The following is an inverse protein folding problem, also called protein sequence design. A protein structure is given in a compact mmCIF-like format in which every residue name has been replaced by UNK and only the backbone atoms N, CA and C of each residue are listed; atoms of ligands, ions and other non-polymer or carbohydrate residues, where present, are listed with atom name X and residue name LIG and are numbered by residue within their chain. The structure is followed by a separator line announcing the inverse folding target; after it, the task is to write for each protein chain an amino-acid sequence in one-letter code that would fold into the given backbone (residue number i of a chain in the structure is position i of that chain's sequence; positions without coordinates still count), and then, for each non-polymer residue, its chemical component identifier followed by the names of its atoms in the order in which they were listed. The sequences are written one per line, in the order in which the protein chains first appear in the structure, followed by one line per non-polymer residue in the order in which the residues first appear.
data_IF_034776652952
#
_entry.id   IF_034776652952
#
_cell.length_a   1.000
_cell.length_b   1.000
_cell.length_c   1.000
_cell.angle_alpha   90.00
_cell.angle_beta   90.00
_cell.angle_gamma   90.00
#
_symmetry.space_group_name_H-M   'P 1'
#
loop_
_entity.id
_entity.type
_entity.pdbx_description
1 polymer ?
#
# COMPACT_ATOMS: atom_id res chain seq x y z
N UNK A 1 -5.94 41.00 -6.06
CA UNK A 1 -6.02 39.40 -6.06
C UNK A 1 -7.34 39.36 -6.00
N UNK A 2 -8.09 37.88 -6.83
CA UNK A 2 -9.61 37.84 -6.09
C UNK A 2 -9.77 36.83 -5.01
N UNK A 3 -10.70 37.37 -3.96
CA UNK A 3 -10.53 36.71 -2.75
C UNK A 3 -11.25 35.38 -2.97
N UNK A 4 -10.56 34.21 -2.84
CA UNK A 4 -11.18 33.25 -3.11
C UNK A 4 -11.75 32.86 -1.63
N UNK A 5 -13.57 32.36 -2.21
CA UNK A 5 -14.28 31.39 -1.30
C UNK A 5 -13.68 30.03 -0.95
N UNK A 6 -14.31 29.20 -0.24
CA UNK A 6 -14.21 28.17 0.78
C UNK A 6 -14.08 27.12 -0.50
N UNK A 7 -15.26 26.99 -1.76
CA UNK A 7 -15.30 25.95 -2.70
C UNK A 7 -14.00 26.12 -3.83
N UNK A 8 -13.65 27.77 -3.63
CA UNK A 8 -12.68 27.89 -4.79
C UNK A 8 -11.59 26.98 -4.25
N UNK A 9 -11.23 27.26 -3.10
CA UNK A 9 -9.68 26.94 -2.39
C UNK A 9 -9.88 25.53 -2.49
N UNK A 10 -10.56 24.51 -2.16
CA UNK A 10 -10.68 23.36 -2.11
C UNK A 10 -11.01 22.97 -3.38
N UNK A 11 -11.32 23.63 -4.16
CA UNK A 11 -11.15 23.31 -6.00
C UNK A 11 -9.51 23.19 -5.98
N UNK A 12 -9.20 24.69 -6.08
CA UNK A 12 -7.87 24.72 -6.36
C UNK A 12 -6.69 23.50 -5.63
N UNK A 13 -6.68 23.63 -4.44
CA UNK A 13 -5.85 22.22 -3.45
C UNK A 13 -6.26 21.14 -3.91
N UNK A 14 -7.20 20.45 -4.83
CA UNK A 14 -7.61 19.08 -5.47
C UNK A 14 -6.53 19.12 -6.68
N UNK A 15 -6.71 20.53 -7.67
CA UNK A 15 -5.90 20.73 -8.59
C UNK A 15 -4.11 20.25 -8.42
N UNK A 16 -4.18 21.40 -7.27
CA UNK A 16 -2.68 21.32 -7.17
C UNK A 16 -1.76 20.52 -6.45
N UNK A 17 -2.52 19.30 -5.61
CA UNK A 17 -1.78 18.42 -5.09
C UNK A 17 -1.82 17.40 -6.33
N UNK A 18 -2.48 17.10 -7.36
CA UNK A 18 -2.27 16.03 -8.70
C UNK A 18 -1.24 16.97 -9.60
N UNK A 19 -0.92 18.04 -9.70
CA UNK A 19 0.08 18.15 -10.37
C UNK A 19 1.62 18.52 -9.74
N UNK A 20 1.15 18.65 -7.77
CA UNK A 20 2.75 18.70 -7.46
C UNK A 20 3.38 17.20 -6.74
N UNK A 21 2.78 15.98 -6.35
CA UNK A 21 2.70 14.83 -5.76
C UNK A 21 3.10 13.82 -6.90
N UNK A 22 4.02 12.86 -7.00
CA UNK A 22 4.15 11.73 -7.63
C UNK A 22 2.83 11.18 -6.81
N UNK A 23 2.87 9.91 -7.50
CA UNK A 23 2.04 8.90 -7.18
C UNK A 23 2.45 8.24 -5.95
N UNK A 24 1.53 7.29 -5.03
CA UNK A 24 2.17 6.78 -3.74
C UNK A 24 2.88 5.40 -3.99
N UNK A 25 2.55 4.49 -5.39
CA UNK A 25 3.66 3.80 -5.94
C UNK A 25 4.80 4.55 -6.37
N UNK A 26 4.68 5.52 -7.36
CA UNK A 26 6.12 6.13 -7.88
C UNK A 26 6.93 6.77 -6.87
N UNK A 27 6.44 7.35 -5.47
CA UNK A 27 7.65 7.40 -4.60
C UNK A 27 7.86 5.99 -3.78
N UNK A 28 7.43 5.34 -3.48
CA UNK A 28 8.00 3.87 -3.07
C UNK A 28 8.81 3.60 -3.91
N UNK A 29 8.77 3.00 -5.50
CA UNK A 29 9.45 2.83 -6.40
C UNK A 29 10.46 4.07 -6.30
N UNK A 30 10.93 4.73 -6.56
CA UNK A 30 11.65 5.86 -6.23
C UNK A 30 12.67 5.82 -4.91
N UNK A 31 12.12 5.34 -4.04
CA UNK A 31 12.60 5.12 -2.62
C UNK A 31 13.27 3.70 -2.70
N UNK A 32 12.70 2.81 -3.00
CA UNK A 32 12.97 1.50 -3.57
C UNK A 32 14.47 1.49 -4.26
N UNK A 33 14.33 2.22 -5.39
CA UNK A 33 15.58 2.18 -6.17
C UNK A 33 17.07 3.13 -5.27
N UNK A 34 16.46 3.77 -4.77
CA UNK A 34 17.19 5.47 -3.84
C UNK A 34 17.93 4.35 -2.62
N UNK A 35 17.46 3.48 -2.13
CA UNK A 35 18.04 2.56 -1.30
C UNK A 35 18.88 1.69 -1.54
N UNK A 36 18.95 1.28 -3.25
CA UNK A 36 19.47 -0.18 -3.39
C UNK A 36 18.82 -0.98 -3.11
N UNK A 37 17.53 -1.31 -3.14
CA UNK A 37 17.17 -2.48 -3.03
C UNK A 37 16.23 -3.35 -4.42
N UNK A 38 16.28 -2.15 -5.43
CA UNK A 38 16.28 -2.90 -7.14
C UNK A 38 17.51 -3.69 -7.27
N UNK A 39 18.29 -3.75 -6.44
CA UNK A 39 19.93 -4.74 -6.83
C UNK A 39 20.73 -5.79 -5.99
N UNK A 40 19.49 -6.02 -4.75
CA UNK A 40 19.48 -6.64 -3.95
C UNK A 40 18.53 -8.47 -4.53
N UNK A 41 19.79 -9.19 -4.04
CA UNK A 41 19.27 -10.66 -4.76
C UNK A 41 17.98 -10.88 -3.58
N UNK A 42 17.43 -12.05 -4.29
CA UNK A 42 15.83 -12.49 -3.29
C UNK A 42 15.89 -12.81 -2.01
N UNK A 43 17.34 -13.78 -1.63
CA UNK A 43 17.91 -13.97 0.01
C UNK A 43 17.91 -12.78 0.65
N UNK A 44 18.13 -11.55 0.22
CA UNK A 44 18.10 -10.27 1.02
C UNK A 44 16.29 -9.96 1.62
N UNK A 45 15.52 -10.08 0.60
CA UNK A 45 14.06 -10.19 0.81
C UNK A 45 13.48 -10.76 1.85
N UNK A 46 14.02 -12.51 1.50
CA UNK A 46 13.64 -13.16 2.59
C UNK A 46 13.85 -13.23 3.88
N UNK A 47 15.07 -12.98 4.52
CA UNK A 47 16.09 -12.92 5.83
C UNK A 47 15.52 -11.30 5.95
N UNK A 48 15.23 -10.09 5.35
CA UNK A 48 15.83 -8.75 6.00
C UNK A 48 14.34 -8.05 5.82
N UNK A 49 12.55 -8.84 6.04
CA UNK A 49 11.43 -7.89 4.99
C UNK A 49 11.39 -6.84 6.15
N UNK A 50 11.30 -7.53 7.46
CA UNK A 50 11.12 -6.43 8.57
C UNK A 50 11.85 -5.03 8.41
N UNK A 51 13.16 -5.03 8.47
CA UNK A 51 14.05 -4.40 8.11
C UNK A 51 13.63 -3.37 6.87
N UNK A 52 13.79 -4.39 6.14
CA UNK A 52 13.53 -3.73 4.43
C UNK A 52 11.93 -2.82 4.69
N UNK A 53 11.21 -3.43 5.33
CA UNK A 53 9.78 -2.03 5.57
C UNK A 53 9.96 -1.13 6.50
N UNK A 54 10.72 -1.11 7.47
CA UNK A 54 11.03 -0.61 8.43
C UNK A 54 11.39 1.20 7.88
N UNK A 55 12.81 0.85 6.79
CA UNK A 55 13.39 1.42 6.23
C UNK A 55 12.98 2.01 5.25
N UNK A 56 12.11 1.37 4.35
CA UNK A 56 11.05 2.32 3.11
C UNK A 56 9.91 2.93 4.01
N UNK A 57 9.46 2.91 4.92
CA UNK A 57 8.03 3.66 5.26
C UNK A 57 8.99 5.28 5.92
N UNK A 58 10.11 4.88 6.48
CA UNK A 58 11.31 6.14 6.71
C UNK A 58 11.34 6.60 5.95
N UNK A 59 11.94 6.41 4.95
CA UNK A 59 12.68 7.00 4.06
C UNK A 59 11.28 7.64 2.66
N UNK A 60 10.17 7.16 2.57
CA UNK A 60 9.34 7.57 1.97
C UNK A 60 8.76 8.86 2.69
N UNK A 61 8.49 8.47 4.10
CA UNK A 61 8.43 9.45 5.00
C UNK A 61 8.72 11.19 4.56
N UNK A 62 10.53 10.48 5.03
CA UNK A 62 12.07 11.59 4.97
C UNK A 62 11.42 12.66 3.63
N UNK A 63 10.84 12.19 2.98
CA UNK A 63 10.98 13.06 1.10
C UNK A 63 9.67 13.27 1.32
N UNK A 64 8.63 12.72 2.06
CA UNK A 64 6.78 13.36 1.48
C UNK A 64 6.61 14.31 2.42
N UNK A 65 7.14 14.27 3.94
CA UNK A 65 6.83 15.70 4.69
C UNK A 65 7.29 16.59 4.47
N UNK A 66 8.68 16.65 3.98
CA UNK A 66 9.01 18.39 3.98
C UNK A 66 8.28 18.87 2.37
N UNK A 67 8.09 18.18 1.79
CA UNK A 67 6.94 18.83 0.51
C UNK A 67 5.66 18.87 0.69
N UNK A 68 5.08 18.35 1.54
CA UNK A 68 3.39 18.69 1.91
C UNK A 68 3.94 19.40 2.88
N UNK A 69 4.91 19.98 3.54
CA UNK A 69 5.17 21.38 4.18
C UNK A 69 5.15 22.50 3.42
N UNK A 70 6.21 22.48 2.30
CA UNK A 70 6.45 23.49 1.21
C UNK A 70 4.93 23.35 0.24
N UNK A 71 4.19 22.34 0.45
CA UNK A 71 2.87 22.40 -0.52
C UNK A 71 2.12 23.13 0.45
N UNK A 72 1.63 23.43 1.59
CA UNK A 72 0.99 23.73 2.75
C UNK A 72 1.10 25.10 2.70
N UNK A 73 2.21 25.56 2.97
CA UNK A 73 2.30 27.23 3.20
C UNK A 73 2.26 27.67 1.41
N UNK A 74 3.13 27.40 0.26
CA UNK A 74 1.63 27.52 -1.10
C UNK A 74 0.31 27.60 -0.67
N UNK A 75 0.13 26.58 -0.45
CA UNK A 75 -1.48 26.69 -1.07
C UNK A 75 -2.18 28.02 0.52
N UNK A 76 -1.52 28.06 1.80
CA UNK A 76 -2.09 29.46 2.41
C UNK A 76 -1.64 30.70 1.77
N UNK A 77 -0.38 30.93 1.22
CA UNK A 77 -0.03 32.16 0.58
C UNK A 77 -1.38 32.46 -0.64
N UNK A 78 -1.80 31.41 -1.33
CA UNK A 78 -2.91 32.09 -2.16
C UNK A 78 -3.77 32.79 -1.53
N UNK A 79 -4.26 32.45 -0.57
CA UNK A 79 -5.15 33.30 0.92
C UNK A 79 -4.68 34.94 0.96
N UNK A 80 -3.36 35.09 1.01
CA UNK A 80 -3.32 36.54 1.41
C UNK A 80 -3.84 37.62 0.74
N UNK A 81 -4.71 38.34 0.94
CA UNK A 81 -5.03 39.72 0.52
C UNK A 81 -4.13 40.81 0.58
N UNK A 82 -3.23 40.90 -0.31
CA UNK A 82 -2.17 42.50 0.40
C UNK A 82 -3.06 43.76 0.50
N UNK A 83 -4.25 43.97 -0.09
CA UNK A 83 -4.66 45.64 -0.02
C UNK A 83 -6.06 44.96 1.32
N UNK A 84 -6.21 44.13 1.51
CA UNK A 84 -6.75 44.19 2.93
C UNK A 84 -5.72 44.35 3.96
N UNK A 85 -4.46 43.83 3.89
CA UNK A 85 -3.67 44.09 5.18
C UNK A 85 -2.59 45.08 5.39
N UNK A 86 -2.69 46.02 4.02
CA UNK A 86 -1.44 46.82 3.96
C UNK A 86 -1.35 47.78 4.81
N UNK A 87 -2.26 48.22 5.72
CA UNK A 87 -2.69 49.00 6.56
C UNK A 87 -2.97 48.86 8.04
N UNK A 88 -2.70 47.40 8.24
CA UNK A 88 -2.50 46.81 9.54
C UNK A 88 -1.49 46.45 10.24
N UNK A 89 -0.95 46.57 11.58
CA UNK A 89 0.14 45.99 11.97
C UNK A 89 0.49 44.35 11.74
N UNK A 90 2.19 44.10 11.79
CA UNK A 90 1.93 42.51 11.80
C UNK A 90 1.31 42.11 12.27
N UNK A 91 1.01 42.41 13.74
CA UNK A 91 0.29 41.55 14.94
C UNK A 91 -1.32 41.24 14.05
N UNK A 92 -1.60 42.44 13.74
CA UNK A 92 -2.99 42.26 13.92
C UNK A 92 -3.55 41.85 12.14
N UNK A 93 -2.58 41.61 11.21
CA UNK A 93 -2.52 41.08 10.15
C UNK A 93 -2.46 39.83 10.38
N UNK A 94 -1.54 39.26 11.38
CA UNK A 94 -1.67 37.97 11.61
C UNK A 94 -3.05 37.18 12.22
N UNK A 95 -3.73 38.14 13.04
CA UNK A 95 -4.60 38.24 13.75
C UNK A 95 -5.91 37.89 12.61
N UNK A 96 -5.72 38.59 11.62
CA UNK A 96 -7.15 39.07 10.82
C UNK A 96 -7.05 37.61 10.19
N UNK A 97 -6.17 37.16 9.38
CA UNK A 97 -5.55 35.98 8.37
C UNK A 97 -6.52 34.81 9.44
N UNK A 98 -5.83 34.67 10.93
CA UNK A 98 -6.82 33.39 11.51
C UNK A 98 -8.02 33.75 11.80
N UNK A 99 -8.77 35.10 11.65
CA UNK A 99 -10.07 35.01 11.68
C UNK A 99 -11.02 35.25 10.52
N UNK A 100 -10.13 35.40 9.35
CA UNK A 100 -11.03 35.71 8.52
C UNK A 100 -11.11 34.25 7.29
N UNK A 101 -9.99 33.52 7.82
CA UNK A 101 -9.47 32.20 6.70
C UNK A 101 -9.39 31.19 7.33
N UNK A 102 -10.61 31.22 8.63
CA UNK A 102 -10.24 29.47 9.41
C UNK A 102 -11.04 28.26 8.88
N UNK A 103 -12.25 28.49 8.09
CA UNK A 103 -12.65 27.60 6.95
C UNK A 103 -11.45 26.76 5.88
N UNK A 104 -10.93 28.01 5.31
CA UNK A 104 -9.47 27.51 4.08
C UNK A 104 -8.93 26.96 4.68
N UNK A 105 -8.27 27.26 6.26
CA UNK A 105 -7.25 26.33 6.71
C UNK A 105 -7.64 25.10 7.49
N UNK A 106 -8.49 24.95 7.89
CA UNK A 106 -9.44 23.47 8.56
C UNK A 106 -9.26 22.90 7.02
N UNK A 107 -10.14 23.57 5.64
CA UNK A 107 -10.27 22.70 4.52
C UNK A 107 -8.95 21.86 3.78
N UNK A 108 -7.59 22.71 3.95
CA UNK A 108 -6.47 22.40 3.35
C UNK A 108 -5.71 21.44 4.64
N UNK A 109 -6.05 21.29 5.85
CA UNK A 109 -5.42 20.90 6.80
C UNK A 109 -6.31 19.03 6.31
N UNK A 110 -7.57 19.72 6.21
CA UNK A 110 -8.77 18.18 6.33
C UNK A 110 -8.20 17.41 5.01
N UNK A 111 -7.94 18.28 3.61
CA UNK A 111 -7.23 17.33 2.34
C UNK A 111 -6.45 17.22 2.83
N UNK A 112 -4.79 17.16 3.43
CA UNK A 112 -3.84 16.61 3.96
C UNK A 112 -3.84 15.59 4.37
N UNK A 113 -4.74 15.69 5.55
CA UNK A 113 -4.94 14.06 6.24
C UNK A 113 -5.62 13.03 5.36
N UNK A 114 -6.45 13.40 5.08
CA UNK A 114 -7.39 12.57 4.07
C UNK A 114 -6.46 12.18 3.04
N UNK A 115 -5.43 12.92 2.02
CA UNK A 115 -4.32 12.16 1.30
C UNK A 115 -3.45 11.59 2.27
N UNK A 116 -3.07 12.29 3.46
CA UNK A 116 -1.95 10.74 4.07
C UNK A 116 -2.48 9.86 4.39
N UNK A 117 -3.87 9.96 4.90
CA UNK A 117 -4.23 8.24 4.80
C UNK A 117 -4.40 7.69 3.96
N UNK A 118 -4.92 8.08 2.58
CA UNK A 118 -5.15 7.56 1.59
C UNK A 118 -4.02 6.83 1.09
N UNK A 119 -2.80 8.14 1.11
CA UNK A 119 -1.04 7.83 0.63
C UNK A 119 -0.26 6.38 1.35
N UNK A 120 -0.47 6.53 2.67
CA UNK A 120 -0.11 5.87 4.19
C UNK A 120 -0.73 4.42 3.65
N UNK A 121 -2.27 4.10 3.26
CA UNK A 121 -1.88 2.72 2.97
C UNK A 121 -1.39 2.08 1.68
N UNK A 122 -1.95 2.88 0.68
CA UNK A 122 -1.33 2.84 -0.76
C UNK A 122 0.10 2.25 -0.84
N UNK A 123 0.86 2.99 -0.19
CA UNK A 123 2.25 3.40 -0.01
C UNK A 123 2.99 1.80 0.67
N UNK A 124 2.24 1.42 1.61
CA UNK A 124 2.04 -0.24 2.12
C UNK A 124 1.76 -1.19 1.47
N UNK A 125 0.81 -1.37 0.70
CA UNK A 125 0.59 -1.77 -0.26
C UNK A 125 1.97 -2.30 -1.18
N UNK A 126 2.02 -1.07 -1.69
CA UNK A 126 3.21 -0.57 -2.68
C UNK A 126 4.51 -1.31 -2.16
N UNK A 127 4.63 -1.51 -0.52
CA UNK A 127 6.19 -1.45 -0.21
C UNK A 127 6.13 -3.39 0.18
N UNK A 128 5.14 -4.21 0.56
CA UNK A 128 4.65 -5.22 0.41
C UNK A 128 4.85 -6.06 -1.01
N UNK A 129 4.32 -4.96 -1.53
CA UNK A 129 4.35 -5.33 -3.48
C UNK A 129 5.35 -5.57 -4.04
N UNK A 130 6.36 -4.23 -3.54
CA UNK A 130 8.05 -4.82 -4.23
C UNK A 130 8.94 -5.72 -3.13
N UNK A 131 8.47 -6.20 -1.86
CA UNK A 131 9.13 -6.75 -1.32
C UNK A 131 8.65 -8.27 -1.73
N UNK A 132 7.49 -8.97 -1.76
CA UNK A 132 7.00 -9.79 -3.02
C UNK A 132 7.53 -10.16 -4.25
N UNK A 133 8.09 -9.53 -4.64
CA UNK A 133 8.83 -9.23 -6.27
C UNK A 133 10.15 -9.15 -6.18
N UNK A 134 10.72 -8.36 -5.07
CA UNK A 134 12.36 -8.77 -4.89
C UNK A 134 12.70 -10.24 -3.86
N UNK A 135 11.58 -11.09 -3.00
CA UNK A 135 11.91 -12.14 -3.41
C UNK A 135 11.69 -13.08 -4.28
N UNK A 136 10.85 -12.74 -5.02
CA UNK A 136 11.10 -13.22 -6.21
C UNK A 136 9.62 -14.28 -6.24
N UNK A 137 8.66 -13.90 -5.20
CA UNK A 137 7.77 -14.70 -5.41
C UNK A 137 6.80 -14.16 -6.32
N UNK A 138 6.08 -15.39 -7.06
CA UNK A 138 5.23 -14.85 -8.10
C UNK A 138 3.86 -14.25 -7.31
N UNK A 139 3.09 -12.93 -7.83
CA UNK A 139 2.25 -12.16 -7.22
C UNK A 139 1.15 -11.35 -8.27
N UNK A 140 0.12 -11.92 -8.38
CA UNK A 140 -0.56 -11.01 -9.09
C UNK A 140 -1.73 -9.70 -7.88
N UNK A 141 -0.65 -8.83 -8.23
CA UNK A 141 -1.42 -7.57 -7.50
C UNK A 141 -3.10 -6.98 -7.51
N UNK A 142 -3.75 -6.91 -6.78
CA UNK A 142 -4.99 -6.27 -7.33
C UNK A 142 -5.25 -5.05 -8.16
N UNK A 143 -4.68 -4.06 -7.35
CA UNK A 143 -4.72 -2.78 -8.12
C UNK A 143 -4.23 -2.51 -9.73
N UNK A 144 -3.62 -3.79 -9.85
CA UNK A 144 -3.35 -3.68 -11.35
C UNK A 144 -4.07 -4.02 -12.67
N UNK A 145 -4.47 -5.36 -12.08
CA UNK A 145 -5.29 -6.55 -13.13
C UNK A 145 -6.53 -5.54 -13.05
N UNK A 146 -7.07 -4.72 -11.91
CA UNK A 146 -8.74 -4.22 -11.72
C UNK A 146 -9.14 -5.04 -10.81
N UNK A 147 -10.57 -4.09 -10.51
CA UNK A 147 -11.43 -4.92 -9.33
C UNK A 147 -12.14 -5.61 -10.13
N UNK A 148 -12.88 -4.90 -11.28
CA UNK A 148 -13.60 -5.89 -12.01
C UNK A 148 -13.25 -7.20 -12.17
N UNK A 149 -11.76 -7.73 -12.87
CA UNK A 149 -11.22 -9.11 -12.61
C UNK A 149 -11.32 -10.14 -11.59
N UNK A 150 -11.25 -9.32 -9.97
CA UNK A 150 -11.19 -9.96 -9.06
C UNK A 150 -12.53 -10.00 -8.62
N UNK A 151 -13.52 -9.22 -9.06
CA UNK A 151 -14.90 -9.93 -8.27
C UNK A 151 -15.39 -10.95 -9.85
N UNK A 152 -15.01 -10.98 -11.13
CA UNK A 152 -15.28 -12.01 -11.67
C UNK A 152 -14.76 -13.52 -10.95
N UNK A 153 -13.84 -13.10 -10.03
CA UNK A 153 -13.24 -14.25 -9.71
C UNK A 153 -13.18 -14.88 -8.42
N UNK A 154 -14.48 -13.70 -7.74
CA UNK A 154 -15.09 -14.01 -6.37
C UNK A 154 -13.72 -13.60 -5.59
N UNK A 155 -12.95 -12.70 -5.77
CA UNK A 155 -11.65 -11.96 -4.59
C UNK A 155 -12.12 -11.09 -4.33
N UNK A 156 -11.93 -10.99 -2.81
CA UNK A 156 -12.76 -9.53 -2.05
C UNK A 156 -11.72 -8.58 -2.20
N UNK A 157 -12.21 -7.21 -2.34
CA UNK A 157 -11.48 -5.96 -2.90
C UNK A 157 -10.58 -5.50 -1.65
N UNK A 158 -10.36 -6.48 -0.55
CA UNK A 158 -9.58 -5.62 0.71
C UNK A 158 -7.77 -6.87 0.55
N UNK A 159 -8.19 -8.09 -0.27
CA UNK A 159 -6.93 -8.80 -1.06
C UNK A 159 -6.37 -7.91 -1.69
N UNK A 160 -5.13 -7.38 -1.38
CA UNK A 160 -3.87 -6.49 -1.77
C UNK A 160 -2.92 -7.76 -3.26
N UNK A 161 -2.41 -8.62 -2.60
CA UNK A 161 -1.76 -9.37 -2.96
C UNK A 161 -1.97 -10.78 -3.40
N UNK A 162 -2.16 -11.81 -4.23
CA UNK A 162 -2.46 -13.12 -4.47
C UNK A 162 -1.22 -14.11 -5.60
N UNK A 163 -0.82 -15.06 -4.25
CA UNK A 163 0.11 -16.13 -4.55
C UNK A 163 -0.13 -17.41 -4.76
N UNK A 164 0.35 -17.89 -6.48
CA UNK A 164 0.90 -17.27 -7.44
C UNK A 164 0.48 -16.30 -8.14
N UNK A 165 -1.30 -16.02 -8.33
CA UNK A 165 -1.50 -15.43 -9.41
C UNK A 165 -3.34 -15.93 -9.19
N UNK A 166 -4.24 -14.88 -9.36
CA UNK A 166 -5.43 -14.83 -9.44
C UNK A 166 -6.16 -16.04 -10.59
N UNK A 167 -5.62 -16.06 -11.30
CA UNK A 167 -6.02 -17.64 -12.50
C UNK A 167 -5.58 -18.94 -11.78
N UNK A 168 -4.70 -19.25 -10.84
CA UNK A 168 -4.18 -20.41 -10.50
C UNK A 168 -5.28 -20.17 -8.87
N UNK A 169 -5.54 -19.07 -8.41
CA UNK A 169 -6.35 -19.41 -7.15
C UNK A 169 -7.91 -19.72 -7.76
N UNK A 170 -8.39 -19.01 -8.50
CA UNK A 170 -9.77 -19.94 -9.32
C UNK A 170 -9.71 -20.93 -9.24
N UNK A 171 -8.56 -21.30 -10.49
CA UNK A 171 -9.01 -23.08 -10.52
C UNK A 171 -8.56 -24.02 -9.45
N UNK A 172 -7.59 -23.28 -8.06
CA UNK A 172 -7.49 -23.96 -7.05
C UNK A 172 -6.96 -23.21 -5.68
N UNK A 173 -7.67 -23.03 -4.96
CA UNK A 173 -7.11 -22.22 -3.48
C UNK A 173 -6.13 -23.03 -3.19
N UNK A 174 -5.70 -24.25 -2.81
CA UNK A 174 -5.00 -24.81 -2.34
C UNK A 174 -3.26 -24.45 -2.63
N UNK A 175 -2.43 -24.18 -1.55
CA UNK A 175 -1.44 -23.93 -1.81
C UNK A 175 -1.15 -22.71 -2.36
N UNK A 176 -1.67 -21.44 -2.52
CA UNK A 176 -2.16 -20.70 -2.40
C UNK A 176 -1.91 -19.26 -1.07
N UNK A 177 -1.37 -17.99 -1.22
CA UNK A 177 -1.16 -17.15 -0.30
C UNK A 177 -2.18 -16.16 -0.45
N UNK A 178 -2.88 -15.23 0.58
CA UNK A 178 -3.68 -14.26 0.23
C UNK A 178 -2.91 -13.00 1.38
N UNK A 179 -2.85 -11.67 0.95
CA UNK A 179 -2.33 -11.02 2.01
C UNK A 179 -2.83 -9.99 1.52
N UNK A 180 -3.67 -9.13 2.53
CA UNK A 180 -4.28 -7.78 3.10
C UNK A 180 -3.47 -6.95 3.87
N UNK A 181 -3.35 -5.77 3.63
CA UNK A 181 -2.70 -4.71 4.07
C UNK A 181 -3.65 -3.31 5.08
N UNK A 182 -3.25 -3.26 5.82
CA UNK A 182 -3.49 -2.11 7.07
C UNK A 182 -2.57 -2.00 8.07
N UNK A 183 -2.03 -0.15 7.90
CA UNK A 183 -1.26 0.45 8.25
C UNK A 183 -1.19 0.26 10.20
N UNK A 184 -2.50 0.82 10.15
CA UNK A 184 -3.26 0.64 11.62
C UNK A 184 -4.71 -0.30 11.43
N UNK A 185 -4.97 -0.98 12.44
CA UNK A 185 -6.10 -1.83 12.35
C UNK A 185 -7.47 -0.76 13.16
N UNK A 186 -7.27 -0.52 14.08
CA UNK A 186 -8.47 0.21 14.95
C UNK A 186 -9.70 -0.67 14.69
N UNK A 187 -10.87 -0.50 14.86
CA UNK A 187 -12.19 -1.19 14.43
C UNK A 187 -11.96 -1.65 13.08
N UNK A 188 -10.90 -1.21 12.05
CA UNK A 188 -11.11 -1.92 10.38
C UNK A 188 -10.84 -2.96 10.43
N UNK A 189 -10.46 -3.60 11.27
CA UNK A 189 -9.97 -4.71 10.92
C UNK A 189 -11.40 -6.17 10.73
N UNK A 190 -12.12 -5.36 11.10
CA UNK A 190 -13.33 -6.35 11.66
C UNK A 190 -13.99 -6.68 9.79
N UNK A 191 -13.06 -5.91 8.75
CA UNK A 191 -13.50 -5.78 7.18
C UNK A 191 -13.20 -7.21 7.01
N UNK A 192 -11.96 -7.63 7.64
CA UNK A 192 -11.41 -8.94 6.93
C UNK A 192 -11.94 -9.89 7.43
N UNK A 193 -12.30 -10.51 8.62
CA UNK A 193 -13.39 -11.98 8.69
C UNK A 193 -14.64 -11.78 7.46
N UNK A 194 -15.51 -10.63 7.07
CA UNK A 194 -16.52 -10.50 6.57
C UNK A 194 -16.39 -10.84 5.26
N UNK A 195 -14.84 -10.52 4.80
CA UNK A 195 -14.49 -11.01 3.08
C UNK A 195 -13.98 -12.46 3.17
N UNK A 196 -13.20 -12.99 4.31
CA UNK A 196 -13.11 -14.00 4.27
C UNK A 196 -14.19 -14.94 4.08
N UNK A 197 -14.95 -15.19 4.71
CA UNK A 197 -16.65 -15.55 5.01
C UNK A 197 -17.41 -15.42 3.93
N UNK A 198 -17.12 -14.19 3.43
CA UNK A 198 -17.99 -14.21 2.08
C UNK A 198 -17.20 -14.47 1.01
N UNK A 199 -16.30 -14.75 1.09
CA UNK A 199 -15.49 -15.69 -0.02
C UNK A 199 -14.92 -16.76 -0.36
N UNK A 200 -14.86 -17.58 0.78
CA UNK A 200 -14.60 -19.08 1.65
C UNK A 200 -12.76 -19.01 1.31
N UNK A 201 -12.52 -17.97 1.68
CA UNK A 201 -10.90 -18.23 1.74
C UNK A 201 -10.46 -18.81 2.55
N UNK A 202 -9.12 -19.28 2.65
CA UNK A 202 -8.97 -20.41 3.71
C UNK A 202 -8.49 -19.97 4.67
N UNK A 203 -7.50 -19.04 4.37
CA UNK A 203 -6.96 -18.24 5.51
C UNK A 203 -6.15 -16.77 4.75
N UNK A 204 -6.17 -15.42 5.61
CA UNK A 204 -5.34 -14.82 5.13
C UNK A 204 -4.51 -14.35 5.74
N UNK A 205 -3.32 -13.29 5.27
CA UNK A 205 -2.52 -12.89 6.17
C UNK A 205 -3.25 -11.21 6.36
N UNK A 206 -3.01 -10.88 7.52
CA UNK A 206 -3.56 -9.48 7.63
C UNK A 206 -1.96 -8.40 7.94
N UNK A 207 -1.10 -8.11 7.17
CA UNK A 207 -0.25 -6.98 7.67
C UNK A 207 -0.47 -5.80 8.33
N UNK A 208 0.31 -5.53 9.15
CA UNK A 208 0.48 -4.53 9.96
C UNK A 208 1.26 -3.68 10.23
N UNK A 209 1.36 -2.56 10.28
CA UNK A 209 2.10 -1.94 11.55
C UNK A 209 1.58 -1.10 13.14
N UNK A 210 0.01 -1.40 13.37
CA UNK A 210 -0.45 -1.43 14.39
C UNK A 210 0.63 -2.08 15.52
N UNK A 211 0.74 -1.31 16.87
CA UNK A 211 1.07 -1.86 17.99
C UNK A 211 0.25 -1.99 18.80
N UNK A 212 -0.86 -1.90 18.67
CA UNK A 212 -1.81 -1.71 19.88
C UNK A 212 -3.19 -2.68 19.82
N UNK A 213 -3.08 -3.35 18.96
CA UNK A 213 -4.31 -4.31 18.91
C UNK A 213 -4.21 -5.36 19.79
N UNK A 214 -5.53 -5.90 20.79
CA UNK A 214 -5.33 -7.02 21.47
C UNK A 214 -5.75 -8.21 21.63
N UNK A 215 -5.35 -8.93 23.06
CA UNK A 215 -5.01 -10.09 22.79
C UNK A 215 -6.88 -11.23 22.01
N UNK A 216 -7.89 -10.00 22.60
CA UNK A 216 -9.21 -10.18 21.97
C UNK A 216 -9.07 -10.19 20.62
N UNK A 217 -9.03 -9.11 19.80
CA UNK A 217 -8.91 -9.00 18.46
C UNK A 217 -8.01 -10.01 17.78
N UNK A 218 -7.10 -10.49 18.33
CA UNK A 218 -6.24 -11.56 17.73
C UNK A 218 -6.83 -12.60 17.84
N UNK A 219 -7.36 -13.29 18.66
CA UNK A 219 -8.54 -14.44 19.06
C UNK A 219 -9.54 -14.64 17.98
N UNK A 220 -10.66 -13.17 17.89
CA UNK A 220 -11.76 -13.08 16.68
C UNK A 220 -11.15 -13.58 15.17
N UNK A 221 -9.55 -12.93 15.08
CA UNK A 221 -8.91 -13.18 13.38
C UNK A 221 -8.48 -14.22 13.40
N UNK A 222 -8.24 -14.79 14.66
CA UNK A 222 -7.42 -16.33 14.61
C UNK A 222 -8.86 -17.75 14.28
N UNK A 223 -9.57 -16.94 15.08
CA UNK A 223 -10.95 -18.41 14.67
C UNK A 223 -11.50 -17.55 13.40
N UNK A 224 -11.13 -16.64 12.54
CA UNK A 224 -12.04 -16.25 11.08
C UNK A 224 -10.66 -17.02 10.23
N UNK A 225 -9.70 -17.19 10.71
CA UNK A 225 -8.24 -17.95 9.28
C UNK A 225 -7.44 -16.42 9.22
N UNK A 226 -7.56 -15.58 10.26
CA UNK A 226 -7.09 -14.53 9.26
C UNK A 226 -5.80 -14.31 10.42
N UNK A 227 -4.79 -14.50 10.20
CA UNK A 227 -3.44 -14.31 11.02
C UNK A 227 -3.20 -12.85 10.62
N UNK A 228 -1.83 -11.96 11.95
CA UNK A 228 -1.76 -10.72 11.88
C UNK A 228 -0.26 -11.16 11.80
N UNK A 229 0.29 -10.46 10.85
CA UNK A 229 1.37 -10.11 10.45
C UNK A 229 2.25 -8.93 10.72
N UNK A 230 3.26 -9.05 11.30
CA UNK A 230 3.90 -7.31 11.66
C UNK A 230 5.35 -7.36 11.73
N UNK A 231 5.99 -6.33 12.39
CA UNK A 231 7.71 -6.05 12.10
C UNK A 231 8.09 -7.54 13.48
N UNK A 232 9.08 -7.88 13.39
CA UNK A 232 10.03 -8.60 14.36
C UNK A 232 9.98 -7.79 15.67
N UNK A 233 10.50 -6.48 15.85
CA UNK A 233 9.98 -5.42 16.63
C UNK A 233 8.86 -5.25 17.61
N UNK A 234 8.12 -5.21 16.37
CA UNK A 234 6.45 -5.00 17.14
C UNK A 234 5.96 -6.57 17.67
N UNK A 235 6.16 -7.56 16.96
CA UNK A 235 6.34 -8.68 17.81
C UNK A 235 6.87 -8.96 19.06
N UNK A 236 8.16 -8.88 19.18
CA UNK A 236 8.97 -9.09 20.04
C UNK A 236 8.76 -7.84 21.36
N UNK A 237 8.26 -6.63 20.89
CA UNK A 237 7.50 -5.78 22.25
C UNK A 237 6.36 -6.17 22.82
N UNK A 238 5.14 -6.33 21.89
CA UNK A 238 3.98 -6.26 22.24
C UNK A 238 3.36 -7.89 21.88
N UNK A 239 3.79 -8.64 21.41
CA UNK A 239 3.29 -9.88 21.07
C UNK A 239 4.02 -11.15 21.42
N UNK A 240 4.83 -10.69 21.96
CA UNK A 240 6.33 -11.86 21.99
C UNK A 240 6.30 -13.58 22.16
N UNK A 241 4.54 -13.67 23.06
CA UNK A 241 4.65 -14.94 23.40
C UNK A 241 3.26 -15.53 23.23
N UNK A 242 3.23 -14.51 22.09
CA UNK A 242 1.75 -14.74 21.19
C UNK A 242 2.27 -15.51 20.33
N UNK A 243 1.95 -16.99 19.55
CA UNK A 243 2.14 -17.73 18.20
C UNK A 243 1.42 -17.61 17.11
N UNK A 244 -0.07 -16.91 17.47
CA UNK A 244 -1.00 -15.96 16.78
C UNK A 244 -0.94 -14.99 15.90
N UNK A 245 0.47 -14.59 16.05
CA UNK A 245 0.80 -13.48 15.60
C UNK A 245 2.33 -13.50 14.88
N UNK A 246 2.33 -13.35 13.65
CA UNK A 246 3.48 -14.13 12.97
C UNK A 246 4.16 -12.43 12.80
N UNK A 247 5.57 -12.81 12.10
CA UNK A 247 6.62 -11.68 11.87
C UNK A 247 6.41 -11.94 9.84
N UNK A 248 6.88 -10.87 9.46
CA UNK A 248 6.96 -10.44 7.68
C UNK A 248 7.83 -12.02 7.42
N UNK A 249 8.84 -12.35 8.30
CA UNK A 249 9.98 -12.89 8.08
C UNK A 249 9.53 -14.55 7.91
N UNK A 250 8.50 -14.83 9.04
CA UNK A 250 7.52 -15.95 9.25
C UNK A 250 6.55 -16.16 8.06
N UNK A 251 6.29 -14.95 7.52
CA UNK A 251 4.99 -14.72 6.31
C UNK A 251 5.98 -15.28 4.84
N UNK A 252 7.23 -14.68 5.01
CA UNK A 252 7.76 -14.67 3.46
C UNK A 252 8.26 -16.19 3.62
N UNK A 253 8.84 -16.81 4.58
CA UNK A 253 9.12 -18.05 4.36
C UNK A 253 7.95 -18.91 3.86
N UNK A 254 7.03 -19.03 4.79
CA UNK A 254 5.99 -19.89 4.28
C UNK A 254 5.40 -19.11 2.77
N UNK A 255 5.35 -17.77 2.10
CA UNK A 255 5.53 -17.87 0.88
C UNK A 255 6.24 -18.29 -0.06
N UNK A 256 7.63 -18.52 0.57
CA UNK A 256 8.91 -18.71 -0.70
C UNK A 256 8.49 -20.53 -0.66
N UNK A 257 8.21 -20.72 0.69
CA UNK A 257 7.87 -22.29 0.29
C UNK A 257 6.50 -22.74 -0.29
N UNK A 258 5.49 -22.04 -0.29
CA UNK A 258 4.67 -22.56 -1.25
C UNK A 258 4.33 -21.79 -2.19
N UNK A 259 5.27 -21.02 -3.17
CA UNK A 259 6.03 -20.71 -4.07
C UNK A 259 6.41 -21.99 -5.32
N UNK A 260 7.35 -22.61 -4.44
CA UNK A 260 8.25 -23.67 -4.87
C UNK A 260 7.34 -24.84 -5.07
N UNK A 261 5.77 -24.72 -4.97
CA UNK A 261 5.04 -25.75 -5.31
C UNK A 261 4.38 -25.58 -6.66
N UNK A 262 4.70 -23.95 -7.41
CA UNK A 262 4.25 -23.99 -8.32
C UNK A 262 5.40 -23.72 -9.39
N UNK A 263 6.41 -23.83 -9.19
CA UNK A 263 7.63 -23.87 -10.20
C UNK A 263 7.66 -24.78 -11.53
N UNK A 264 7.09 -25.96 -11.42
CA UNK A 264 6.79 -26.77 -11.95
C UNK A 264 6.14 -27.33 -12.14
N UNK A 265 4.54 -26.68 -12.27
CA UNK A 265 3.32 -26.78 -12.60
C UNK A 265 2.59 -26.93 -13.99
N UNK A 266 2.39 -27.77 -14.97
CA UNK A 266 1.99 -28.00 -16.46
C UNK A 266 0.32 -27.47 -16.09
N UNK A 267 0.58 -26.45 -16.43
CA UNK A 267 -0.64 -25.17 -17.21
C UNK A 267 -1.10 -26.26 -18.42
N UNK A 268 -2.76 -26.18 -18.16
CA UNK A 268 -3.57 -26.02 -19.69
C UNK A 268 -3.17 -25.03 -20.15
N UNK A 269 -3.39 -25.29 -21.80
CA UNK A 269 -3.02 -24.03 -23.19
C UNK A 269 -3.99 -22.42 -22.59
N UNK A 270 -5.64 -23.09 -22.31
CA UNK A 270 -6.30 -21.96 -21.98
C UNK A 270 -5.52 -21.62 -20.60
N UNK A 271 -5.06 -22.30 -19.72
CA UNK A 271 -4.91 -21.68 -18.43
C UNK A 271 -3.50 -20.66 -18.27
N UNK A 272 -2.42 -21.09 -19.26
CA UNK A 272 -1.44 -20.13 -19.52
C UNK A 272 -1.53 -19.11 -20.37
N UNK A 273 -2.80 -19.21 -21.47
CA UNK A 273 -3.06 -17.68 -22.22
C UNK A 273 -4.03 -16.93 -20.76
N UNK A 274 -4.94 -17.07 -20.26
CA UNK A 274 -4.99 -16.22 -19.01
C UNK A 274 -4.25 -15.87 -17.98
N UNK A 275 -3.32 -16.30 -17.27
CA UNK A 275 -1.77 -16.23 -16.75
C UNK A 275 -1.14 -15.13 -17.42
N UNK A 276 -0.68 -15.48 -18.36
CA UNK A 276 -0.01 -14.35 -19.75
C UNK A 276 -1.04 -13.31 -19.42
N UNK A 277 -2.50 -12.96 -20.04
CA UNK A 277 -2.69 -11.55 -20.11
C UNK A 277 -3.11 -11.55 -18.91
N UNK A 278 -3.19 -12.08 -17.52
CA UNK A 278 -2.79 -11.58 -16.07
C UNK A 278 -1.65 -10.66 -16.32
N UNK A 279 -0.46 -11.49 -16.80
CA UNK A 279 0.70 -10.63 -16.43
C UNK A 279 1.01 -9.74 -17.07
N UNK A 280 0.04 -9.49 -18.84
CA UNK A 280 0.81 -8.75 -19.68
C UNK A 280 0.11 -7.35 -19.11
N UNK A 281 -1.34 -7.28 -18.48
CA UNK A 281 -2.08 -6.34 -17.85
C UNK A 281 -1.63 -5.75 -16.86
N UNK A 282 -0.39 -6.48 -16.17
CA UNK A 282 0.23 -5.86 -14.84
C UNK A 282 1.22 -5.38 -15.84
N UNK A 283 2.15 -5.36 -16.72
CA UNK A 283 3.50 -5.32 -17.65
C UNK A 283 2.45 -3.41 -17.95
N UNK A 284 1.59 -3.42 -18.61
CA UNK A 284 1.44 -2.59 -18.80
C UNK A 284 0.75 -1.39 -17.82
N UNK A 285 -0.02 -1.97 -16.66
CA UNK A 285 0.17 -1.12 -15.91
C UNK A 285 1.30 -0.70 -15.07
N UNK A 286 2.64 -1.39 -15.24
CA UNK A 286 3.90 -0.43 -14.43
C UNK A 286 4.54 -0.33 -15.32
N UNK A 287 4.46 -0.22 -16.77
CA UNK A 287 5.11 -0.07 -18.03
C UNK A 287 6.59 1.08 -17.51
N UNK A 288 6.10 2.10 -16.80
CA UNK A 288 6.99 2.79 -16.51
C UNK A 288 8.01 2.51 -15.54
N UNK A 289 8.13 1.45 -14.61
CA UNK A 289 9.05 0.73 -13.72
C UNK A 289 9.71 -0.58 -13.94
N UNK A 290 11.22 -0.06 -14.72
CA UNK A 290 11.77 -1.02 -15.64
C UNK A 290 12.14 -2.53 -14.37
N UNK A 291 11.99 -1.98 -13.20
CA UNK A 291 12.52 -3.51 -12.31
C UNK A 291 11.52 -4.29 -11.83
N UNK A 292 9.80 -3.52 -11.87
CA UNK A 292 8.91 -4.50 -11.46
C UNK A 292 8.32 -5.20 -13.18
N UNK A 293 8.59 -4.67 -14.26
CA UNK A 293 8.10 -4.99 -15.78
C UNK A 293 9.11 -6.21 -15.83
N UNK A 294 10.62 -5.87 -15.57
CA UNK A 294 11.15 -7.27 -15.31
C UNK A 294 10.69 -8.40 -14.64
N UNK A 295 10.45 -8.38 -13.51
CA UNK A 295 9.82 -8.85 -12.66
C UNK A 295 8.80 -9.73 -13.41
N UNK A 296 7.85 -9.46 -13.91
CA UNK A 296 6.32 -9.77 -14.76
C UNK A 296 7.31 -10.66 -16.02
N UNK A 297 8.45 -9.93 -16.73
CA UNK A 297 8.76 -10.26 -17.72
C UNK A 297 9.45 -12.11 -17.03
N UNK A 298 10.27 -12.16 -16.14
CA UNK A 298 10.47 -13.62 -15.59
C UNK A 298 9.39 -14.77 -15.47
N UNK A 299 8.55 -13.85 -14.59
CA UNK A 299 6.80 -14.58 -15.00
C UNK A 299 6.88 -15.22 -16.00
N UNK A 300 6.47 -14.52 -17.17
CA UNK A 300 6.06 -14.74 -17.80
C UNK A 300 7.16 -15.23 -19.00
N UNK A 301 7.90 -16.13 -19.04
CA UNK A 301 9.35 -16.47 -19.03
C UNK A 301 9.23 -18.05 -18.45
N UNK A 302 9.24 -18.00 -17.31
CA UNK A 302 9.02 -19.28 -16.94
C UNK A 302 7.79 -19.52 -16.84
N UNK A 303 6.44 -18.96 -18.02
CA UNK A 303 5.42 -19.96 -17.90
C UNK A 303 5.23 -20.58 -19.11
N UNK A 304 7.04 -20.55 -20.06
CA UNK A 304 6.62 -21.28 -21.32
C UNK A 304 8.30 -22.04 -21.40
N UNK A 305 9.11 -21.95 -20.28
CA UNK A 305 9.86 -22.73 -19.73
C UNK A 305 9.67 -23.95 -19.63
#
# INVERSE_FOLDING_TARGET
MQRLSPGEFKTLISKERKSHFITPFALVYKTFCDLGYDQKNSDYFLNNPSEYIIAMRKNCWKEFEPFEKEFTTRMLSYLIDEERIKDMSPYDAIRDFTMEYPTHIYDLALSNTQSRRSRAGKEFESILELLMMGAGIPVDVQGAIGKSFFQKNQIGKLVDLVMPGVVQYTSNKRNTMLISAKTTLRERWQEVPEEVNRTGIREMYLATLDDSFSEETINILYEANVVVVTTIENKNFKYKNNNRVLTFEDMLQSAMELSRKWNNVSYTDSEKEEIQQSILKQIEKYSDFPYVVNYYRNRLSALFD
#
